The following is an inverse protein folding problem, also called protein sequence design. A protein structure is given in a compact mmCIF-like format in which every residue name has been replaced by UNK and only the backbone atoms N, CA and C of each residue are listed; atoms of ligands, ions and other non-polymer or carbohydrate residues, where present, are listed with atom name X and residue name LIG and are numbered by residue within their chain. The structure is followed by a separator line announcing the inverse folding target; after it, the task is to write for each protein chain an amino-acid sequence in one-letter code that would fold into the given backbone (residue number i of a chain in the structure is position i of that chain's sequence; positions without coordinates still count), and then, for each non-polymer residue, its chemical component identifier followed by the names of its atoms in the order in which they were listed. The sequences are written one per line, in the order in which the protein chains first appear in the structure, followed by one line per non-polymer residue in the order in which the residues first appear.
data_IF_036345949590
#
_entry.id   IF_036345949590
#
_cell.length_a   1.000
_cell.length_b   1.000
_cell.length_c   1.000
_cell.angle_alpha   90.00
_cell.angle_beta   90.00
_cell.angle_gamma   90.00
#
_symmetry.space_group_name_H-M   'P 1'
#
loop_
_entity.id
_entity.type
_entity.pdbx_description
1 polymer ?
#
# COMPACT_ATOMS: atom_id res chain seq x y z
N UNK A 1 -13.57 27.54 15.36
CA UNK A 1 -13.21 26.06 14.84
C UNK A 1 -13.80 25.23 15.72
N UNK A 2 -15.09 24.37 15.21
CA UNK A 2 -15.92 23.34 15.75
C UNK A 2 -14.68 22.01 15.51
N UNK A 3 -14.76 21.72 17.04
CA UNK A 3 -14.07 20.25 17.90
C UNK A 3 -13.93 19.61 16.70
N UNK A 4 -12.80 19.29 15.96
CA UNK A 4 -12.75 17.96 14.86
C UNK A 4 -13.31 16.30 15.38
N UNK A 5 -14.63 16.00 14.88
CA UNK A 5 -14.86 14.34 15.10
C UNK A 5 -15.20 13.41 13.86
N UNK A 6 -14.87 12.18 13.86
CA UNK A 6 -14.22 11.55 12.58
C UNK A 6 -15.76 11.29 12.09
N UNK A 7 -17.28 11.99 12.41
CA UNK A 7 -18.17 11.94 11.58
C UNK A 7 -18.77 13.57 10.85
N UNK A 8 -17.26 14.68 11.15
CA UNK A 8 -17.89 15.53 10.68
C UNK A 8 -18.07 15.63 9.01
N UNK A 9 -16.94 14.79 8.57
CA UNK A 9 -17.35 14.49 6.84
C UNK A 9 -18.73 14.30 6.61
N UNK A 10 -19.27 13.71 7.40
CA UNK A 10 -21.11 13.74 6.58
C UNK A 10 -21.68 14.69 6.31
N UNK A 11 -20.88 15.79 7.12
CA UNK A 11 -21.76 17.11 7.24
C UNK A 11 -21.45 17.90 6.05
N UNK A 12 -20.32 17.55 5.05
CA UNK A 12 -19.87 18.41 3.68
C UNK A 12 -19.97 17.65 2.86
N UNK A 13 -20.09 18.65 1.58
CA UNK A 13 -19.70 18.00 0.38
C UNK A 13 -19.02 17.16 0.30
N UNK A 14 -19.51 15.85 -0.17
CA UNK A 14 -18.47 14.63 -0.53
C UNK A 14 -19.22 14.17 -2.02
N UNK A 15 -17.71 13.76 -3.18
CA UNK A 15 -18.03 13.90 -4.56
C UNK A 15 -16.83 12.10 -4.17
N UNK A 16 -17.94 11.40 -5.19
CA UNK A 16 -17.49 9.82 -5.76
C UNK A 16 -18.03 8.66 -4.71
N UNK A 17 -18.43 9.30 -3.74
CA UNK A 17 -18.98 8.08 -3.02
C UNK A 17 -20.40 7.41 -3.83
N UNK A 18 -20.05 5.78 -3.22
CA UNK A 18 -21.26 4.74 -3.96
C UNK A 18 -22.76 5.23 -3.22
N UNK A 19 -23.76 5.11 -3.74
CA UNK A 19 -25.58 5.04 -3.49
C UNK A 19 -25.63 4.61 -2.86
N UNK A 20 -25.33 3.52 -1.32
CA UNK A 20 -25.83 2.39 -0.85
C UNK A 20 -27.60 2.73 -0.42
N UNK A 21 -28.25 1.37 -1.12
CA UNK A 21 -29.49 1.25 -1.35
C UNK A 21 -30.19 0.91 0.19
N UNK A 22 -29.32 0.46 1.29
CA UNK A 22 -29.22 -0.15 2.42
C UNK A 22 -29.05 0.73 3.41
N UNK A 23 -29.10 1.48 3.97
CA UNK A 23 -28.49 2.49 4.92
C UNK A 23 -28.76 1.43 6.34
N UNK A 24 -29.45 1.00 6.83
CA UNK A 24 -28.86 -0.24 8.18
C UNK A 24 -27.79 -1.72 7.71
N UNK A 25 -27.92 -1.83 6.32
CA UNK A 25 -26.78 -2.52 6.15
C UNK A 25 -25.56 -1.94 6.13
N UNK A 26 -25.64 -0.96 5.42
CA UNK A 26 -24.48 0.08 5.84
C UNK A 26 -23.94 -0.01 7.13
N UNK A 27 -25.12 0.74 8.00
CA UNK A 27 -24.39 1.19 9.38
C UNK A 27 -24.28 0.18 10.43
N UNK A 28 -24.60 -0.78 10.00
CA UNK A 28 -24.32 -2.34 10.86
C UNK A 28 -23.07 -2.96 10.18
N UNK A 29 -22.23 -2.63 8.77
CA UNK A 29 -21.06 -2.84 8.47
C UNK A 29 -19.89 -2.13 9.54
N UNK A 30 -20.87 -0.72 9.54
CA UNK A 30 -19.15 0.44 9.37
C UNK A 30 -19.44 -0.04 11.58
N UNK A 31 -20.42 -0.28 11.93
CA UNK A 31 -20.63 -0.68 13.56
C UNK A 31 -19.20 -1.88 13.31
N UNK A 32 -20.04 -3.02 12.48
CA UNK A 32 -19.15 -4.14 12.68
C UNK A 32 -17.22 -3.66 12.83
N UNK A 33 -16.95 -3.20 11.71
CA UNK A 33 -15.54 -2.68 11.57
C UNK A 33 -14.85 -1.54 12.47
N UNK A 34 -16.00 -0.92 13.04
CA UNK A 34 -15.28 -0.26 14.20
C UNK A 34 -14.52 -0.56 15.84
N UNK A 35 -15.43 -2.11 15.47
CA UNK A 35 -14.86 -2.95 16.65
C UNK A 35 -13.87 -3.72 16.09
N UNK A 36 -13.66 -3.58 15.12
CA UNK A 36 -12.32 -4.74 14.57
C UNK A 36 -10.90 -4.11 14.76
N UNK A 37 -9.74 -5.05 15.12
CA UNK A 37 -7.96 -4.02 15.18
C UNK A 37 -8.01 -3.69 14.46
N UNK A 38 -7.47 -1.84 14.73
CA UNK A 38 -6.64 -1.37 13.08
C UNK A 38 -5.67 -1.90 13.00
N UNK A 39 -5.69 -1.40 11.27
CA UNK A 39 -4.23 -2.43 10.42
C UNK A 39 -2.73 -1.65 11.18
N UNK A 40 -3.33 -0.21 11.43
CA UNK A 40 -1.59 0.35 12.06
C UNK A 40 -2.13 0.91 13.06
N UNK A 41 -0.58 0.79 13.90
CA UNK A 41 -0.51 1.38 15.66
C UNK A 41 -0.50 3.02 15.18
N UNK A 42 -0.56 4.09 15.60
CA UNK A 42 -0.74 5.40 15.88
C UNK A 42 0.91 5.93 16.24
N UNK A 43 1.56 4.22 16.83
CA UNK A 43 3.00 5.31 16.94
C UNK A 43 3.77 5.20 15.28
N UNK A 44 3.50 4.02 14.60
CA UNK A 44 3.86 3.96 13.39
C UNK A 44 3.57 5.02 12.29
N UNK A 45 2.34 5.68 12.07
CA UNK A 45 1.85 6.97 11.75
C UNK A 45 3.09 8.21 12.41
N UNK A 46 3.12 8.06 13.43
CA UNK A 46 4.30 8.99 13.87
C UNK A 46 5.38 8.96 13.23
N UNK A 47 6.13 7.86 13.31
CA UNK A 47 7.48 7.53 12.27
C UNK A 47 7.53 7.71 11.25
N UNK A 48 6.68 7.64 10.39
CA UNK A 48 6.02 7.65 9.35
C UNK A 48 5.80 9.13 9.07
N UNK A 49 5.37 10.01 9.43
CA UNK A 49 5.58 11.45 9.72
C UNK A 49 6.86 11.84 9.80
N UNK A 50 7.37 11.46 11.16
CA UNK A 50 8.88 12.38 10.62
C UNK A 50 9.94 11.69 9.71
N UNK A 51 9.58 10.88 9.28
CA UNK A 51 10.42 10.32 8.36
C UNK A 51 10.13 11.52 6.84
N UNK A 52 9.10 11.10 6.93
CA UNK A 52 8.23 12.62 5.51
C UNK A 52 8.96 13.85 5.92
N UNK A 53 8.62 14.44 7.21
CA UNK A 53 9.24 15.46 7.58
C UNK A 53 11.09 15.52 6.99
N UNK A 54 11.83 14.43 7.07
CA UNK A 54 13.12 14.47 6.72
C UNK A 54 12.96 14.72 5.22
N UNK A 55 12.46 14.08 4.25
CA UNK A 55 12.20 13.72 2.96
C UNK A 55 11.71 15.36 2.27
N UNK A 56 11.08 16.24 3.49
CA UNK A 56 10.70 17.75 3.22
C UNK A 56 11.86 19.07 3.01
N UNK A 57 12.73 18.17 4.10
CA UNK A 57 13.81 18.92 4.12
C UNK A 57 14.93 18.71 2.83
N UNK A 58 14.60 17.56 2.51
CA UNK A 58 15.58 16.74 1.79
C UNK A 58 16.96 15.66 2.08
N UNK A 59 16.64 15.33 3.82
CA UNK A 59 17.76 14.77 4.62
C UNK A 59 16.86 12.56 3.81
N UNK A 60 16.20 12.96 3.37
CA UNK A 60 15.38 11.63 2.82
C UNK A 60 14.90 11.81 1.64
N UNK A 61 14.53 10.44 0.71
CA UNK A 61 13.56 10.38 -0.37
C UNK A 61 12.16 9.91 -0.15
N UNK A 62 11.30 9.77 -0.44
CA UNK A 62 10.07 9.13 -0.52
C UNK A 62 9.93 8.61 -1.71
N UNK A 63 9.78 6.75 -1.77
CA UNK A 63 9.22 6.20 -2.67
C UNK A 63 8.05 5.50 -2.39
N UNK A 64 7.23 6.04 -3.16
CA UNK A 64 5.88 5.13 -3.06
C UNK A 64 5.09 4.74 -4.44
N UNK A 65 4.53 3.53 -4.03
CA UNK A 65 4.45 2.50 -5.26
C UNK A 65 3.61 1.49 -4.81
N UNK A 66 3.53 0.34 -5.72
CA UNK A 66 2.17 -0.58 -5.67
C UNK A 66 1.04 -0.62 -6.74
N UNK A 67 0.12 -1.41 -6.86
CA UNK A 67 -1.42 -1.32 -7.46
C UNK A 67 -2.19 -0.48 -7.78
N UNK A 68 -2.58 0.09 -9.13
CA UNK A 68 -3.35 0.99 -9.29
C UNK A 68 -4.81 0.83 -8.33
N UNK A 69 -5.35 -0.27 -8.32
CA UNK A 69 -6.55 -0.91 -7.34
C UNK A 69 -5.58 -2.26 -7.10
N UNK A 70 -6.07 -2.89 -5.70
CA UNK A 70 -6.12 -4.22 -5.30
C UNK A 70 -7.33 -4.78 -6.36
N UNK A 71 -7.60 -5.87 -6.35
CA UNK A 71 -8.72 -6.66 -6.58
C UNK A 71 -8.77 -7.85 -5.53
N UNK A 72 -9.88 -8.42 -5.23
CA UNK A 72 -10.11 -9.74 -4.40
C UNK A 72 -9.82 -10.89 -5.35
N UNK A 73 -9.89 -10.92 -6.37
CA UNK A 73 -9.35 -12.20 -7.13
C UNK A 73 -7.84 -12.28 -7.41
N UNK A 74 -7.04 -11.33 -7.39
CA UNK A 74 -6.12 -10.99 -7.48
C UNK A 74 -5.15 -11.51 -6.00
N UNK A 75 -5.98 -11.88 -5.21
CA UNK A 75 -5.26 -11.92 -3.47
C UNK A 75 -4.50 -13.13 -3.23
N UNK A 76 -2.76 -13.05 -3.63
CA UNK A 76 -2.05 -13.72 -3.57
C UNK A 76 -0.73 -13.79 -3.11
N UNK A 77 -0.09 -14.67 -2.14
CA UNK A 77 1.09 -14.43 -1.53
C UNK A 77 2.38 -14.43 -2.33
N UNK A 78 2.43 -14.59 -3.22
CA UNK A 78 3.14 -14.43 -4.60
C UNK A 78 3.15 -12.86 -5.31
N UNK A 79 2.01 -12.58 -5.32
CA UNK A 79 1.85 -11.02 -5.99
C UNK A 79 1.94 -10.46 -4.68
N UNK A 80 1.56 -10.71 -3.23
CA UNK A 80 2.29 -10.00 -2.23
C UNK A 80 3.77 -9.55 -2.45
N UNK A 81 4.76 -10.40 -2.41
CA UNK A 81 6.16 -10.67 -2.25
C UNK A 81 6.86 -9.80 -3.56
N UNK A 82 6.18 -10.16 -4.71
CA UNK A 82 7.14 -9.46 -5.94
C UNK A 82 6.51 -8.29 -6.08
N UNK A 83 5.31 -7.46 -5.57
CA UNK A 83 5.40 -6.33 -5.60
C UNK A 83 6.35 -5.65 -4.43
N UNK A 84 6.67 -6.13 -3.26
CA UNK A 84 7.34 -5.91 -2.06
C UNK A 84 8.96 -6.13 -2.55
N UNK A 85 9.00 -7.11 -3.12
CA UNK A 85 10.35 -7.23 -3.80
C UNK A 85 10.77 -6.25 -4.88
N UNK A 86 9.84 -6.01 -5.96
CA UNK A 86 10.16 -4.28 -6.76
C UNK A 86 10.62 -3.22 -5.77
N UNK A 87 9.62 -3.40 -5.25
CA UNK A 87 9.88 -1.82 -4.17
C UNK A 87 10.76 -1.65 -3.46
N UNK A 88 11.54 -2.81 -2.69
CA UNK A 88 12.96 -2.91 -2.30
C UNK A 88 13.91 -2.87 -3.27
N UNK A 89 13.92 -3.24 -4.25
CA UNK A 89 14.80 -2.92 -5.37
C UNK A 89 14.92 -1.73 -6.16
N UNK A 90 14.20 -0.82 -6.27
CA UNK A 90 13.78 0.51 -6.30
C UNK A 90 14.49 1.15 -5.11
N UNK A 91 14.06 1.02 -4.12
CA UNK A 91 14.94 1.74 -2.93
C UNK A 91 16.37 1.51 -2.89
N UNK A 92 16.33 0.54 -2.85
CA UNK A 92 18.13 0.42 -2.73
C UNK A 92 19.07 1.03 -3.98
N UNK A 93 18.60 1.26 -5.28
CA UNK A 93 19.05 2.08 -5.85
C UNK A 93 18.77 3.51 -6.11
N UNK A 94 17.85 3.85 -5.79
CA UNK A 94 17.90 5.22 -4.92
C UNK A 94 18.30 5.36 -4.21
N UNK A 95 18.34 5.08 -2.80
CA UNK A 95 19.82 5.16 -1.65
C UNK A 95 20.60 4.94 -1.85
N UNK A 96 21.22 4.37 -3.22
CA UNK A 96 22.62 4.34 -3.43
C UNK A 96 22.84 5.94 -4.12
N UNK A 97 21.88 5.94 -5.59
CA UNK A 97 22.17 7.28 -6.07
C UNK A 97 21.89 8.80 -5.43
N UNK A 98 20.85 8.23 -4.74
CA UNK A 98 20.72 10.01 -4.00
C UNK A 98 21.37 9.82 -2.57
N UNK A 99 21.94 9.11 -2.01
CA UNK A 99 23.05 9.29 -0.95
C UNK A 99 22.25 9.59 0.00
N UNK A 100 20.81 9.59 0.37
CA UNK A 100 19.59 9.85 1.66
C UNK A 100 19.08 8.48 1.52
N UNK A 101 18.76 8.35 3.03
CA UNK A 101 17.59 7.37 3.40
C UNK A 101 16.46 7.66 2.51
N UNK A 102 15.43 6.70 2.26
CA UNK A 102 14.69 5.98 1.57
C UNK A 102 13.62 5.73 2.12
N UNK A 103 12.55 6.36 2.07
CA UNK A 103 10.79 5.59 2.64
C UNK A 103 10.43 5.40 2.04
N UNK A 104 10.18 3.94 2.37
CA UNK A 104 9.14 3.17 1.53
C UNK A 104 7.54 3.09 1.90
N UNK A 105 6.84 3.57 0.84
CA UNK A 105 5.29 3.29 1.05
C UNK A 105 4.51 2.04 -0.17
N UNK A 106 4.01 1.41 0.58
CA UNK A 106 3.25 0.69 -0.43
C UNK A 106 1.97 0.89 -0.56
N UNK A 107 1.58 1.34 -2.35
CA UNK A 107 0.10 1.13 -2.64
C UNK A 107 -0.42 -0.40 -2.26
N UNK A 108 -0.59 -0.69 -1.15
CA UNK A 108 -1.22 -1.79 -0.76
C UNK A 108 -1.68 -2.09 0.43
N UNK A 109 -2.40 -3.08 1.18
CA UNK A 109 -3.51 -3.45 1.95
C UNK A 109 -4.36 -2.42 2.11
N UNK A 110 -5.24 -1.66 1.13
CA UNK A 110 -6.04 -0.80 1.41
C UNK A 110 -6.37 -0.07 -0.04
N UNK A 111 -5.78 -0.37 -0.81
CA UNK A 111 -5.80 0.52 -2.08
C UNK A 111 -7.52 -0.30 -3.28
N UNK A 112 -8.11 -0.02 -2.47
CA UNK A 112 -9.23 -1.05 -3.03
C UNK A 112 -10.64 0.10 -3.93
N UNK A 113 -10.54 0.87 -3.35
CA UNK A 113 -11.46 1.90 -4.16
C UNK A 113 -10.83 2.69 -5.11
N UNK A 114 -11.86 3.16 -6.18
CA UNK A 114 -11.52 4.17 -7.45
C UNK A 114 -11.92 5.08 -7.60
N UNK A 115 -11.87 6.60 -7.88
CA UNK A 115 -12.36 7.38 -8.03
C UNK A 115 -13.01 6.94 -10.10
N UNK A 116 -14.13 7.53 -10.17
CA UNK A 116 -14.29 7.63 -11.71
C UNK A 116 -14.37 9.18 -12.54
N UNK A 117 -14.08 9.03 -13.32
CA UNK A 117 -14.91 10.41 -14.56
C UNK A 117 -16.52 10.31 -14.49
N UNK A 118 -16.75 9.62 -14.56
CA UNK A 118 -18.71 9.53 -14.50
C UNK A 118 -19.14 8.20 -14.04
N UNK A 119 -20.20 8.68 -12.90
CA UNK A 119 -20.77 7.88 -12.69
C UNK A 119 -21.88 6.33 -12.96
N UNK A 120 -21.88 6.76 -14.03
CA UNK A 120 -22.47 5.53 -14.88
C UNK A 120 -21.48 5.29 -15.99
N UNK A 121 -21.46 3.79 -16.55
CA UNK A 121 -20.99 3.46 -17.83
C UNK A 121 -22.14 2.99 -18.57
N UNK A 122 -21.81 2.94 -20.20
CA UNK A 122 -22.77 2.87 -21.02
C UNK A 122 -22.10 1.67 -21.82
N UNK A 123 -22.81 0.25 -21.74
CA UNK A 123 -22.16 -0.90 -22.80
C UNK A 123 -23.28 -1.40 -23.39
N UNK A 124 -23.58 -1.42 -24.58
CA UNK A 124 -24.79 -1.70 -25.79
C UNK A 124 -25.59 -1.13 -25.96
N UNK A 125 -25.97 0.07 -25.23
CA UNK A 125 -27.25 0.79 -24.86
C UNK A 125 -27.88 0.25 -23.68
N UNK A 126 -27.27 -0.35 -22.74
CA UNK A 126 -27.42 -0.24 -21.19
C UNK A 126 -26.44 0.55 -20.86
N UNK A 127 -27.03 1.09 -19.55
CA UNK A 127 -26.63 2.15 -18.55
C UNK A 127 -26.67 1.16 -17.07
N UNK A 128 -25.33 1.39 -16.76
CA UNK A 128 -25.16 1.09 -15.16
C UNK A 128 -24.45 1.63 -14.44
N UNK A 129 -24.43 1.97 -13.28
CA UNK A 129 -23.29 2.36 -12.00
C UNK A 129 -21.64 1.88 -12.78
N UNK A 130 -21.03 3.12 -12.43
CA UNK A 130 -19.54 2.74 -13.36
C UNK A 130 -18.74 1.72 -11.84
N UNK A 131 -18.14 0.65 -12.21
CA UNK A 131 -17.26 -0.08 -11.05
C UNK A 131 -16.46 0.93 -10.44
N UNK A 132 -16.41 0.67 -8.56
CA UNK A 132 -15.85 1.84 -7.99
C UNK A 132 -14.49 1.56 -7.34
N UNK A 133 -14.21 0.05 -8.07
CA UNK A 133 -13.30 -0.97 -6.75
C UNK A 133 -13.87 -2.25 -5.92
N UNK A 134 -13.33 -2.85 -6.15
CA UNK A 134 -13.90 -4.15 -5.20
C UNK A 134 -14.38 -4.23 -3.76
N UNK A 135 -13.82 -3.11 -3.12
CA UNK A 135 -14.51 -2.24 -1.77
C UNK A 135 -16.26 -1.81 -1.86
N UNK A 136 -16.31 -1.37 -3.22
CA UNK A 136 -17.75 -1.35 -3.43
C UNK A 136 -18.63 -1.76 -4.28
N UNK A 137 -18.13 -2.39 -5.48
CA UNK A 137 -19.18 -3.31 -6.07
C UNK A 137 -18.31 -4.13 -7.38
N UNK A 138 -18.64 -4.92 -8.33
CA UNK A 138 -17.63 -5.83 -8.47
C UNK A 138 -17.72 -5.35 -10.37
N UNK A 139 -16.99 -5.72 -10.70
CA UNK A 139 -16.63 -5.35 -12.42
C UNK A 139 -16.85 -5.94 -13.19
N UNK A 140 -17.70 -6.69 -13.22
CA UNK A 140 -18.56 -7.32 -14.09
C UNK A 140 -19.89 -6.38 -14.18
N UNK A 141 -20.36 -5.94 -15.91
CA UNK A 141 -20.82 -5.50 -16.70
C UNK A 141 -22.69 -5.75 -16.30
N UNK A 142 -23.07 -6.23 -15.12
CA UNK A 142 -24.53 -6.40 -14.79
C UNK A 142 -25.12 -5.72 -14.09
N UNK A 143 -26.57 -5.17 -13.76
CA UNK A 143 -27.09 -4.74 -12.68
C UNK A 143 -27.19 -5.12 -11.58
N UNK A 144 -27.09 -6.43 -11.34
CA UNK A 144 -26.46 -6.75 -9.45
C UNK A 144 -25.14 -6.43 -8.99
N UNK A 145 -24.24 -7.05 -9.85
CA UNK A 145 -22.41 -6.71 -9.86
C UNK A 145 -22.40 -5.33 -9.20
N UNK A 146 -23.05 -4.44 -10.18
CA UNK A 146 -23.05 -3.10 -10.30
C UNK A 146 -23.44 -2.14 -9.24
N UNK A 147 -24.45 -2.56 -7.97
CA UNK A 147 -24.51 -2.53 -6.85
C UNK A 147 -23.77 -2.55 -6.21
N UNK A 148 -23.50 -1.18 -5.36
CA UNK A 148 -23.15 -1.28 -4.09
C UNK A 148 -23.18 -2.12 -2.61
N UNK A 149 -22.62 -3.00 -2.38
CA UNK A 149 -22.55 -4.07 -1.41
C UNK A 149 -21.36 -3.43 0.04
N UNK A 150 -22.39 -3.05 0.85
CA UNK A 150 -21.13 -2.68 2.28
C UNK A 150 -20.67 -3.53 2.66
N UNK A 151 -21.27 -5.02 2.50
CA UNK A 151 -20.36 -6.16 3.57
C UNK A 151 -18.85 -6.52 2.56
N UNK A 152 -18.66 -5.77 1.19
CA UNK A 152 -17.26 -5.95 0.59
C UNK A 152 -16.41 -5.13 1.20
N UNK A 153 -16.64 -4.20 2.19
CA UNK A 153 -15.58 -3.30 3.10
C UNK A 153 -15.27 -4.68 4.40
N UNK A 154 -16.08 -5.51 4.42
CA UNK A 154 -15.42 -6.22 5.43
C UNK A 154 -14.56 -7.19 5.15
N UNK A 155 -14.93 -7.64 3.94
CA UNK A 155 -13.57 -8.22 3.01
C UNK A 155 -12.46 -7.49 2.63
N UNK A 156 -12.56 -6.58 2.56
CA UNK A 156 -11.51 -5.53 2.07
C UNK A 156 -10.52 -4.87 2.94
N UNK A 157 -11.16 -4.97 4.67
CA UNK A 157 -10.84 -5.51 5.15
C UNK A 157 -9.39 -6.84 6.06
N UNK A 158 -10.20 -7.37 5.97
CA UNK A 158 -9.56 -9.20 6.05
C UNK A 158 -8.82 -9.26 4.99
N UNK A 159 -8.79 -8.88 3.71
CA UNK A 159 -7.88 -9.03 3.06
C UNK A 159 -6.54 -7.63 3.01
N UNK A 160 -6.74 -6.91 3.33
CA UNK A 160 -5.46 -5.51 4.10
C UNK A 160 -5.38 -6.03 4.89
N UNK A 161 -5.75 -6.78 5.88
CA UNK A 161 -4.84 -7.19 7.38
C UNK A 161 -4.38 -8.59 7.27
N UNK A 162 -4.52 -9.43 6.21
CA UNK A 162 -3.35 -10.67 5.82
C UNK A 162 -2.80 -9.83 5.03
N UNK A 163 -2.61 -9.19 3.94
CA UNK A 163 -1.49 -8.17 3.31
C UNK A 163 -0.61 -8.10 4.18
N UNK A 164 -1.08 -7.30 4.91
CA UNK A 164 -0.27 -5.97 6.34
C UNK A 164 0.40 -6.99 7.19
N UNK A 165 0.09 -8.17 7.33
CA UNK A 165 0.53 -8.89 8.51
C UNK A 165 1.97 -10.10 7.51
N UNK A 166 1.79 -10.19 6.44
CA UNK A 166 2.50 -11.18 5.08
C UNK A 166 3.98 -9.83 5.51
N UNK A 167 3.05 -8.58 4.44
CA UNK A 167 4.82 -7.63 4.25
C UNK A 167 5.34 -7.45 5.65
N UNK A 168 4.96 -7.31 6.98
CA UNK A 168 5.34 -7.35 7.90
C UNK A 168 6.54 -8.67 8.41
N UNK A 169 6.17 -9.42 7.95
CA UNK A 169 6.80 -10.84 8.01
C UNK A 169 7.98 -10.61 7.07
N UNK A 170 7.80 -10.24 5.84
CA UNK A 170 8.94 -9.91 5.01
C UNK A 170 9.67 -8.92 4.99
N UNK A 171 9.45 -7.91 6.09
CA UNK A 171 10.51 -6.63 6.41
C UNK A 171 10.75 -7.10 8.02
N UNK A 172 10.56 -8.25 8.50
CA UNK A 172 11.31 -8.68 9.63
C UNK A 172 11.95 -9.51 9.76
N UNK A 173 11.44 -10.86 9.20
CA UNK A 173 11.59 -12.24 9.14
C UNK A 173 12.88 -12.37 8.29
N UNK A 174 13.73 -11.28 7.28
CA UNK A 174 15.00 -11.64 7.07
C UNK A 174 14.58 -12.18 5.40
N UNK A 175 13.38 -11.56 4.79
CA UNK A 175 13.15 -11.59 3.63
C UNK A 175 13.97 -10.06 3.27
N UNK A 176 13.55 -8.95 3.72
CA UNK A 176 14.47 -7.92 3.43
C UNK A 176 15.70 -7.50 4.11
N UNK A 177 16.60 -8.75 3.77
CA UNK A 177 18.13 -8.33 4.37
C UNK A 177 18.91 -7.90 2.87
N UNK A 178 19.59 -6.44 3.17
CA UNK A 178 20.29 -5.62 1.92
C UNK A 178 21.26 -7.03 1.17
N UNK A 179 21.75 -8.11 1.84
CA UNK A 179 22.14 -9.14 0.55
C UNK A 179 21.23 -9.95 0.40
N UNK A 180 19.86 -10.47 0.46
CA UNK A 180 19.27 -10.93 -0.59
C UNK A 180 18.74 -9.87 -1.24
N UNK A 181 18.23 -8.82 -1.04
CA UNK A 181 17.91 -7.80 -2.13
C UNK A 181 18.53 -7.66 -3.50
N UNK A 182 20.24 -7.69 -2.81
CA UNK A 182 20.85 -7.72 -4.11
C UNK A 182 20.77 -9.13 -5.06
N UNK A 183 20.71 -10.32 -4.38
CA UNK A 183 20.64 -11.42 -5.26
C UNK A 183 19.28 -11.70 -6.03
N UNK A 184 18.30 -10.87 -5.92
CA UNK A 184 16.96 -10.41 -6.41
C UNK A 184 17.48 -9.93 -7.71
N UNK A 185 18.08 -8.67 -7.69
CA UNK A 185 18.45 -7.70 -8.65
C UNK A 185 19.20 -8.10 -10.11
N UNK A 186 19.83 -9.32 -9.96
CA UNK A 186 20.79 -10.44 -10.84
C UNK A 186 19.79 -10.72 -11.97
N UNK A 187 18.39 -11.40 -11.49
CA UNK A 187 17.41 -11.94 -12.91
C UNK A 187 17.15 -10.76 -13.93
N UNK A 188 16.59 -9.96 -13.28
CA UNK A 188 16.10 -8.72 -14.65
C UNK A 188 17.25 -8.56 -15.61
N UNK A 189 18.79 -9.05 -15.15
CA UNK A 189 20.07 -8.18 -15.56
C UNK A 189 20.28 -9.17 -17.20
N UNK A 190 19.73 -9.81 -17.79
CA UNK A 190 20.35 -10.70 -18.91
C UNK A 190 20.13 -10.01 -19.80
N UNK A 191 19.34 -9.24 -20.32
CA UNK A 191 18.55 -8.37 -21.69
C UNK A 191 19.99 -7.39 -21.72
N UNK A 192 20.53 -6.99 -23.05
CA UNK A 192 21.27 -5.84 -23.24
C UNK A 192 20.70 -4.71 -22.73
N UNK A 193 19.61 -4.11 -22.94
CA UNK A 193 19.30 -2.89 -22.24
C UNK A 193 19.44 -2.56 -20.87
N UNK A 194 19.66 -3.70 -19.77
CA UNK A 194 19.81 -3.48 -18.40
C UNK A 194 21.65 -3.42 -17.91
N UNK A 195 22.14 -3.28 -19.04
CA UNK A 195 24.00 -2.76 -18.67
C UNK A 195 24.11 -1.82 -17.80
N UNK A 196 23.42 -0.49 -17.87
CA UNK A 196 24.00 0.15 -17.14
C UNK A 196 23.11 -0.37 -15.41
N UNK A 197 21.93 -0.84 -15.39
CA UNK A 197 21.90 -1.52 -14.08
C UNK A 197 22.68 -2.43 -13.56
N UNK A 198 23.46 -3.39 -14.27
CA UNK A 198 24.00 -4.28 -13.79
C UNK A 198 24.89 -3.55 -13.60
N UNK A 199 25.35 -2.34 -14.06
CA UNK A 199 26.95 -1.30 -13.81
C UNK A 199 26.58 -0.88 -11.83
N UNK A 200 25.07 -0.33 -11.72
CA UNK A 200 24.83 -0.01 -10.91
C UNK A 200 24.46 -1.18 -9.57
N UNK A 201 23.80 -2.35 -9.67
CA UNK A 201 24.11 -3.31 -8.81
C UNK A 201 25.54 -4.24 -8.55
N UNK A 202 26.16 -3.84 -9.43
CA UNK A 202 27.68 -4.18 -9.04
C UNK A 202 28.65 -3.48 -8.28
N UNK A 203 28.16 -1.81 -8.30
CA UNK A 203 28.81 -0.94 -7.90
C UNK A 203 28.03 -1.10 -6.13
N UNK A 204 26.94 -1.05 -5.83
CA UNK A 204 25.93 -1.68 -4.82
C UNK A 204 26.60 -2.57 -4.11
N UNK A 205 26.87 -3.91 -4.71
CA UNK A 205 27.39 -4.89 -4.16
C UNK A 205 28.98 -4.70 -3.16
N UNK A 206 29.84 -3.72 -4.28
CA UNK A 206 30.77 -3.53 -3.50
C UNK A 206 30.72 -2.75 -2.59
N UNK A 207 29.99 -1.49 -2.26
CA UNK A 207 29.68 -1.00 -1.09
C UNK A 207 29.28 -1.85 0.17
N UNK A 208 28.53 -2.86 -0.26
CA UNK A 208 27.91 -3.85 1.14
C UNK A 208 28.85 -4.45 1.67
N UNK A 209 29.88 -5.39 0.21
CA UNK A 209 31.03 -6.22 0.54
C UNK A 209 32.42 -5.31 1.47
N UNK A 210 32.46 -4.18 1.18
CA UNK A 210 33.21 -3.10 2.08
C UNK A 210 32.23 -2.48 3.84
N UNK A 211 31.17 -2.52 3.76
CA UNK A 211 29.84 -2.01 5.05
C UNK A 211 30.71 -3.75 5.57
N UNK A 212 30.47 -4.95 5.11
CA UNK A 212 30.80 -6.31 5.76
C UNK A 212 31.93 -6.14 5.90
N UNK A 213 32.93 -6.01 5.46
CA UNK A 213 34.66 -5.85 5.30
C UNK A 213 34.80 -5.17 6.85
N UNK A 214 34.12 -4.19 7.39
CA UNK A 214 34.69 -2.90 7.78
C UNK A 214 33.73 -3.32 9.33
N UNK A 215 33.18 -4.53 9.86
CA UNK A 215 32.80 -4.86 10.85
C UNK A 215 31.35 -5.16 10.54
N UNK A 216 30.58 -4.24 9.91
CA UNK A 216 29.37 -3.94 10.07
C UNK A 216 28.58 -4.98 9.04
N UNK A 217 28.60 -6.28 9.79
CA UNK A 217 27.60 -7.21 9.44
C UNK A 217 26.03 -7.54 9.82
N UNK A 218 25.26 -7.91 9.08
CA UNK A 218 23.86 -8.41 9.28
C UNK A 218 23.42 -8.96 10.78
N UNK A 219 24.48 -10.00 11.28
CA UNK A 219 24.54 -10.39 12.79
C UNK A 219 24.79 -9.17 13.65
N UNK A 220 25.70 -8.06 13.41
CA UNK A 220 26.04 -7.60 14.49
C UNK A 220 25.23 -5.99 14.50
N UNK A 221 24.32 -5.74 12.66
CA UNK A 221 23.28 -4.40 12.82
C UNK A 221 22.35 -4.80 12.20
N UNK A 222 21.32 -5.05 13.17
CA UNK A 222 19.95 -5.31 13.13
C UNK A 222 19.22 -4.44 11.75
N UNK A 223 19.87 -3.11 11.82
CA UNK A 223 19.25 -2.05 11.01
C UNK A 223 19.62 -2.61 9.64
N UNK A 224 20.36 -3.60 9.05
CA UNK A 224 20.35 -4.23 7.56
C UNK A 224 19.32 -5.53 7.01
N UNK A 225 18.85 -6.15 8.21
CA UNK A 225 18.13 -6.91 8.82
C UNK A 225 16.60 -6.90 8.48
N UNK A 226 16.20 -5.42 8.72
CA UNK A 226 14.66 -5.26 8.86
C UNK A 226 14.41 -4.15 7.70
N UNK A 227 13.46 -4.26 7.30
CA UNK A 227 12.97 -2.85 6.86
C UNK A 227 11.66 -2.25 6.97
N UNK A 228 11.45 -1.04 7.19
CA UNK A 228 10.87 -0.18 7.86
C UNK A 228 10.06 -0.14 6.26
N UNK A 229 8.65 -0.69 6.16
CA UNK A 229 7.64 -0.43 5.22
C UNK A 229 6.56 -0.40 5.75
N UNK A 230 5.69 1.04 5.32
CA UNK A 230 4.29 1.36 5.56
C UNK A 230 3.52 1.15 4.31
N UNK A 231 2.02 1.38 4.48
CA UNK A 231 1.27 0.94 3.27
C UNK A 231 0.33 2.46 3.43
N UNK A 232 -0.18 2.34 2.11
CA UNK A 232 -1.69 3.85 1.82
C UNK A 232 -1.83 3.51 0.84
N UNK A 233 -3.64 4.39 0.67
CA UNK A 233 -4.55 4.07 0.02
C UNK A 233 -5.05 5.64 -0.12
N UNK A 234 -5.71 5.66 -0.93
CA UNK A 234 -6.46 6.85 -1.48
C UNK A 234 -7.68 6.70 -0.21
N UNK A 235 -7.61 7.82 0.43
CA UNK A 235 -8.91 8.17 1.82
C UNK A 235 -9.85 8.54 0.54
N UNK A 236 -10.93 7.47 0.04
CA UNK A 236 -11.66 7.90 -0.72
C UNK A 236 -12.97 7.34 -0.58
N UNK A 237 -13.38 6.27 0.04
CA UNK A 237 -14.45 5.98 0.79
C UNK A 237 -14.30 5.84 2.44
N UNK A 238 -15.36 7.00 2.57
CA UNK A 238 -15.34 7.96 3.91
C UNK A 238 -15.96 6.50 5.19
N UNK A 239 -17.30 6.08 5.02
CA UNK A 239 -17.88 5.29 5.61
C UNK A 239 -16.40 4.30 5.87
N UNK A 240 -15.36 3.62 5.13
CA UNK A 240 -14.63 2.74 5.61
C UNK A 240 -12.95 3.32 6.26
N UNK A 241 -13.31 5.01 6.34
CA UNK A 241 -12.11 5.50 6.54
C UNK A 241 -12.23 5.81 8.43
N UNK A 242 -13.72 6.26 8.30
CA UNK A 242 -14.63 6.37 9.52
C UNK A 242 -14.24 5.45 10.61
N UNK A 243 -14.96 4.24 9.82
CA UNK A 243 -14.72 3.11 10.62
C UNK A 243 -13.27 2.46 11.49
N UNK A 244 -12.59 2.60 10.95
CA UNK A 244 -11.13 2.41 10.59
C UNK A 244 -10.46 3.78 11.14
N UNK A 245 -10.56 4.66 12.27
CA UNK A 245 -10.47 5.58 12.35
C UNK A 245 -10.38 5.27 14.28
N UNK A 246 -9.38 5.69 14.99
CA UNK A 246 -9.34 5.55 16.28
C UNK A 246 -8.67 6.67 16.81
N UNK A 247 -9.23 7.13 18.42
CA UNK A 247 -8.43 8.21 18.96
C UNK A 247 -7.65 7.67 20.30
#
# INVERSE_FOLDING_TARGET
MSEWQKTNWRNKPRVQMPDYTDQEALNAVESQLSNYPPLVFAGEARNLKKQLAAASRGDAFLLQGGDCAESFAQFTADGIRDTFKVMLQMAMVLTYGAKVPVVKVGRMAGQFAKPRSAATETVNGVELPSYRGDIINELEFTPDARIPDPKKMLQAYTQAAATLNLLRAFSTGGYADVHKVHSWTLGFTETEKASKYREMSERIADALDFIKAAGLDSKIAHELRTVDFYTSHEGLLLEYEEALTRL
#
